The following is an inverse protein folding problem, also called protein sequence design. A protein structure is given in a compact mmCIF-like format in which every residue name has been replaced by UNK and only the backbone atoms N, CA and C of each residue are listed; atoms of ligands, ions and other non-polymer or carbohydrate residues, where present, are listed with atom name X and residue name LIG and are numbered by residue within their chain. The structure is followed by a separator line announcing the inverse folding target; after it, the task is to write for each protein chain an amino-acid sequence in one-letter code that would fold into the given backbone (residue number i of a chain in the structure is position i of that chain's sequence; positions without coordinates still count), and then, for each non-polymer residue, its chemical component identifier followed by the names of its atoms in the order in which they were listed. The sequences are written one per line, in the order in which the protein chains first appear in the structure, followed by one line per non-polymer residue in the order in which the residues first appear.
data_IF_714206641324
#
_entry.id   IF_714206641324
#
_cell.length_a   1.000
_cell.length_b   1.000
_cell.length_c   1.000
_cell.angle_alpha   90.00
_cell.angle_beta   90.00
_cell.angle_gamma   90.00
#
_symmetry.space_group_name_H-M   'P 1'
#
loop_
_entity.id
_entity.type
_entity.pdbx_description
1 polymer ?
#
# COMPACT_ATOMS: atom_id res chain seq x y z
N UNK A 1 6.98 -4.26 17.37
CA UNK A 1 7.42 -5.47 16.36
C UNK A 1 7.89 -4.63 15.18
N UNK A 2 8.58 -5.28 14.35
CA UNK A 2 8.61 -4.39 12.91
C UNK A 2 7.58 -4.80 11.86
N UNK A 3 6.53 -3.87 11.00
CA UNK A 3 5.75 -4.19 9.93
C UNK A 3 6.54 -3.44 8.61
N UNK A 4 6.61 -4.35 8.07
CA UNK A 4 7.06 -4.26 6.69
C UNK A 4 6.07 -4.39 5.81
N UNK A 5 5.51 -2.68 5.74
CA UNK A 5 4.18 -2.44 4.49
C UNK A 5 4.36 -2.45 2.99
N UNK A 6 4.33 -3.60 1.86
CA UNK A 6 4.47 -3.37 0.96
C UNK A 6 3.04 -2.99 -0.46
N UNK A 7 3.74 -2.40 -1.35
CA UNK A 7 2.82 -2.14 -2.48
C UNK A 7 2.32 -2.93 -2.97
N UNK A 8 1.47 -3.62 -3.52
CA UNK A 8 1.48 -4.25 -4.93
C UNK A 8 2.12 -4.26 -6.03
N UNK A 9 2.58 -5.36 -6.63
CA UNK A 9 3.13 -4.96 -7.87
C UNK A 9 2.45 -4.53 -9.23
N UNK A 10 2.77 -4.42 -10.68
CA UNK A 10 2.15 -3.30 -11.42
C UNK A 10 0.83 -4.06 -12.02
N UNK A 11 -0.28 -3.52 -12.37
CA UNK A 11 -1.39 -4.17 -12.74
C UNK A 11 -1.80 -3.54 -14.03
N UNK A 12 -2.82 -3.82 -14.58
CA UNK A 12 -3.23 -3.20 -16.01
C UNK A 12 -3.57 -1.95 -15.19
N UNK A 13 -4.14 -1.90 -14.27
CA UNK A 13 -5.07 -0.12 -14.19
C UNK A 13 -3.98 0.60 -13.93
N UNK A 14 -2.76 0.31 -12.91
CA UNK A 14 -1.86 1.26 -13.39
C UNK A 14 -0.97 1.71 -14.45
N UNK A 15 -1.50 0.45 -15.28
CA UNK A 15 -0.66 1.35 -16.71
C UNK A 15 -1.80 1.97 -17.45
N UNK A 16 -3.38 1.43 -17.43
CA UNK A 16 -3.84 2.49 -17.70
C UNK A 16 -4.14 4.34 -17.18
N UNK A 17 -3.75 3.99 -15.86
CA UNK A 17 -3.81 5.22 -14.83
C UNK A 17 -5.19 5.52 -14.24
N UNK A 18 -5.31 4.07 -14.01
CA UNK A 18 -7.16 4.04 -13.29
C UNK A 18 -7.12 3.85 -12.47
N UNK A 19 -8.42 5.04 -11.47
CA UNK A 19 -8.97 4.86 -10.30
C UNK A 19 -9.26 3.34 -10.18
N UNK A 20 -8.55 2.46 -9.90
CA UNK A 20 -8.92 0.93 -9.50
C UNK A 20 -8.91 0.48 -8.06
N UNK A 21 -9.87 0.96 -7.32
CA UNK A 21 -9.58 0.58 -5.84
C UNK A 21 -10.86 -0.94 -5.36
N UNK A 22 -11.71 -1.07 -5.95
CA UNK A 22 -12.68 -2.41 -5.42
C UNK A 22 -12.05 -3.77 -5.67
N UNK A 23 -12.89 -4.52 -4.51
CA UNK A 23 -12.09 -5.82 -4.90
C UNK A 23 -13.09 -6.87 -5.46
N UNK A 24 -12.85 -7.64 -5.77
CA UNK A 24 -11.60 -8.07 -6.20
C UNK A 24 -10.60 -7.15 -6.83
N UNK A 25 -10.58 -6.80 -7.64
CA UNK A 25 -9.37 -5.82 -8.60
C UNK A 25 -8.82 -7.06 -9.60
N UNK A 26 -8.43 -6.27 -10.37
CA UNK A 26 -7.43 -7.23 -11.66
C UNK A 26 -6.49 -7.98 -10.94
N UNK A 27 -5.30 -8.56 -11.30
CA UNK A 27 -4.33 -9.02 -11.41
C UNK A 27 -2.96 -8.47 -11.52
N UNK A 28 -1.71 -9.10 -11.43
CA UNK A 28 -0.56 -8.85 -12.08
C UNK A 28 -0.28 -8.17 -13.15
N UNK A 29 0.49 -7.61 -13.82
CA UNK A 29 0.99 -7.29 -15.84
C UNK A 29 2.36 -8.71 -15.58
N UNK A 30 2.86 -8.74 -16.54
CA UNK A 30 4.12 -9.53 -16.38
C UNK A 30 5.43 -8.63 -15.50
N UNK A 31 4.90 -7.78 -15.59
CA UNK A 31 6.07 -6.75 -14.66
C UNK A 31 5.84 -7.24 -13.64
N UNK A 32 4.59 -6.38 -13.18
CA UNK A 32 4.20 -6.79 -11.61
C UNK A 32 4.33 -8.28 -10.89
N UNK A 33 3.93 -9.64 -11.75
CA UNK A 33 4.69 -10.61 -11.49
C UNK A 33 6.43 -11.13 -11.37
N UNK A 34 6.99 -10.01 -12.29
CA UNK A 34 8.71 -10.25 -12.17
C UNK A 34 8.91 -9.46 -10.36
N UNK A 35 7.98 -7.98 -10.44
CA UNK A 35 8.55 -7.16 -9.25
C UNK A 35 7.85 -8.26 -7.91
N UNK A 36 6.97 -8.86 -8.10
CA UNK A 36 6.58 -9.76 -7.13
C UNK A 36 7.68 -10.68 -6.83
N UNK A 37 8.21 -11.45 -7.54
CA UNK A 37 9.19 -12.19 -7.50
C UNK A 37 10.70 -11.89 -6.81
N UNK A 38 10.76 -10.33 -7.23
CA UNK A 38 11.43 -9.63 -6.74
C UNK A 38 12.02 -9.46 -4.77
N UNK A 39 10.97 -9.79 -4.71
CA UNK A 39 10.92 -9.25 -3.05
C UNK A 39 11.71 -10.30 -2.30
N UNK A 40 11.44 -11.55 -2.82
CA UNK A 40 12.41 -12.85 -2.43
C UNK A 40 13.74 -12.53 -1.82
N UNK A 41 14.67 -11.36 -2.69
CA UNK A 41 15.96 -11.18 -2.68
C UNK A 41 15.64 -10.06 -1.73
N UNK A 42 14.81 -8.86 -2.17
CA UNK A 42 15.01 -7.54 -1.52
C UNK A 42 14.70 -7.72 0.16
N UNK A 43 14.15 -8.82 0.17
CA UNK A 43 13.33 -9.14 1.48
C UNK A 43 14.66 -10.32 2.43
N UNK A 44 15.45 -10.86 1.63
CA UNK A 44 16.16 -11.74 1.90
C UNK A 44 16.76 -11.77 3.24
N UNK A 45 17.42 -10.82 3.80
CA UNK A 45 18.36 -10.53 5.08
C UNK A 45 17.19 -9.86 6.19
N UNK A 46 15.85 -9.78 6.03
CA UNK A 46 15.12 -9.58 6.63
C UNK A 46 14.35 -11.23 7.58
N UNK A 47 14.12 -10.95 8.93
CA UNK A 47 13.08 -11.81 9.51
C UNK A 47 11.35 -11.83 9.35
N UNK A 48 10.93 -12.93 8.61
CA UNK A 48 9.64 -12.48 8.04
C UNK A 48 9.00 -13.44 8.79
N UNK A 49 8.30 -13.63 9.91
CA UNK A 49 7.38 -14.28 10.52
C UNK A 49 6.18 -14.76 10.00
N UNK A 50 5.40 -13.81 9.43
CA UNK A 50 4.64 -13.84 8.88
C UNK A 50 4.34 -12.83 7.57
N UNK A 51 3.22 -13.10 6.72
CA UNK A 51 3.45 -12.41 5.11
C UNK A 51 1.60 -12.61 5.50
N UNK A 52 1.01 -11.38 5.12
CA UNK A 52 -0.34 -10.62 4.91
C UNK A 52 -0.75 -9.68 3.44
N UNK A 53 -1.40 -10.36 2.82
CA UNK A 53 -2.18 -9.20 2.22
C UNK A 53 -3.31 -8.99 1.96
N UNK A 54 -3.91 -7.67 1.66
CA UNK A 54 -5.27 -7.03 1.38
C UNK A 54 -6.23 -8.56 0.80
N UNK A 55 -7.47 -8.11 0.70
CA UNK A 55 -8.33 -9.03 0.38
C UNK A 55 -8.41 -9.15 -1.37
N UNK A 56 -7.29 -8.22 -2.36
CA UNK A 56 -7.57 -8.02 -3.27
C UNK A 56 -6.80 -9.04 -4.13
N UNK A 57 -7.20 -9.33 -5.73
CA UNK A 57 -6.02 -10.22 -5.97
C UNK A 57 -5.03 -9.72 -6.17
N UNK A 58 -4.66 -9.01 -6.82
CA UNK A 58 -3.08 -8.28 -6.89
C UNK A 58 -2.08 -8.13 -5.81
N UNK A 59 -2.71 -7.77 -4.54
CA UNK A 59 -2.10 -8.09 -3.08
C UNK A 59 -1.20 -9.37 -2.97
N UNK A 60 -2.52 -10.39 -3.05
CA UNK A 60 -2.36 -11.84 -2.93
C UNK A 60 -1.03 -12.21 -3.66
N UNK A 61 -1.60 -12.25 -5.00
CA UNK A 61 -0.25 -12.35 -5.88
C UNK A 61 1.34 -12.04 -5.72
N UNK A 62 1.03 -10.68 -5.37
CA UNK A 62 2.05 -9.83 -4.88
C UNK A 62 3.09 -10.71 -3.67
N UNK A 63 1.99 -10.94 -2.69
CA UNK A 63 2.61 -11.82 -1.53
C UNK A 63 3.19 -13.13 -1.97
N UNK A 64 2.75 -14.08 -2.41
CA UNK A 64 2.84 -15.11 -2.87
C UNK A 64 4.37 -15.77 -2.87
N UNK A 65 5.06 -15.08 -3.66
CA UNK A 65 6.61 -15.89 -4.38
C UNK A 65 7.53 -15.21 -2.76
N UNK A 66 7.30 -14.29 -1.66
CA UNK A 66 7.80 -14.39 -0.48
C UNK A 66 7.51 -15.23 0.04
N UNK A 67 6.01 -15.58 0.75
CA UNK A 67 5.30 -16.45 1.48
C UNK A 67 5.77 -17.76 1.14
N UNK A 68 5.93 -18.25 -0.26
CA UNK A 68 6.56 -19.60 -0.50
C UNK A 68 8.16 -19.66 -0.16
N UNK A 69 8.80 -18.85 -0.73
CA UNK A 69 10.22 -18.63 -0.18
C UNK A 69 10.68 -18.88 1.22
N UNK A 70 9.83 -18.69 2.11
CA UNK A 70 9.64 -18.53 3.48
C UNK A 70 8.93 -19.57 3.91
N UNK A 71 8.43 -20.32 3.36
CA UNK A 71 7.40 -21.77 3.71
C UNK A 71 6.57 -20.95 4.49
N UNK A 72 5.90 -19.89 4.19
CA UNK A 72 4.52 -19.30 5.01
C UNK A 72 3.34 -19.26 3.85
N UNK A 73 1.93 -18.95 5.08
CA UNK A 73 1.08 -19.18 3.89
C UNK A 73 0.98 -17.52 4.12
N UNK A 74 0.20 -16.93 3.06
CA UNK A 74 -0.35 -15.80 2.62
C UNK A 74 -1.76 -15.77 3.40
N UNK A 75 -1.43 -15.07 4.66
CA UNK A 75 -2.82 -14.60 4.91
C UNK A 75 -3.35 -13.35 4.61
N UNK A 76 -5.06 -13.56 4.28
CA UNK A 76 -5.86 -12.51 4.05
C UNK A 76 -6.02 -11.49 5.45
N UNK A 77 -5.85 -10.49 5.04
CA UNK A 77 -6.34 -9.55 6.55
C UNK A 77 -7.10 -8.24 5.68
N UNK A 78 -8.63 -8.45 6.42
CA UNK A 78 -9.23 -7.76 6.04
C UNK A 78 -9.22 -6.10 6.77
N UNK A 79 -10.11 -4.75 5.85
CA UNK A 79 -9.41 -3.58 6.31
C UNK A 79 -8.00 -3.11 5.35
N UNK A 80 -7.62 -3.94 5.07
CA UNK A 80 -5.75 -3.20 4.42
C UNK A 80 -6.47 -3.02 3.10
N UNK A 81 -7.60 -2.91 2.23
CA UNK A 81 -7.71 -2.85 0.81
C UNK A 81 -7.26 -1.03 1.13
N UNK A 82 -7.29 -1.00 -0.52
CA UNK A 82 -7.14 0.36 -0.92
C UNK A 82 -7.74 1.94 -0.44
N UNK A 83 -7.30 2.98 -0.37
CA UNK A 83 -8.92 3.73 -0.06
C UNK A 83 -9.86 3.98 -1.36
N UNK A 84 -10.70 3.96 -0.85
CA UNK A 84 -12.18 3.77 -1.74
C UNK A 84 -12.34 5.29 -2.45
N UNK A 85 -11.93 5.19 -4.15
CA UNK A 85 -12.33 5.93 -4.86
C UNK A 85 -13.88 6.57 -5.04
N UNK A 86 -14.82 5.82 -4.82
CA UNK A 86 -16.24 5.89 -4.56
C UNK A 86 -16.78 6.11 -6.51
N UNK A 87 -17.59 6.94 -6.17
CA UNK A 87 -17.85 7.32 -7.70
C UNK A 87 -17.14 7.72 -8.76
N UNK A 88 -15.29 7.67 -8.20
CA UNK A 88 -14.37 8.00 -9.40
C UNK A 88 -13.91 6.64 -9.79
N UNK A 89 -14.43 5.62 -9.05
CA UNK A 89 -14.10 4.44 -9.32
C UNK A 89 -14.14 4.13 -11.46
N UNK A 90 -12.42 3.60 -11.44
CA UNK A 90 -12.59 3.17 -12.74
C UNK A 90 -12.31 4.94 -13.81
N UNK A 91 -12.05 5.82 -12.87
CA UNK A 91 -12.02 6.75 -13.97
C UNK A 91 -10.40 7.31 -14.47
N UNK A 92 -10.28 7.83 -15.29
CA UNK A 92 -8.61 7.94 -15.59
C UNK A 92 -8.49 9.23 -16.33
N UNK A 93 -9.57 10.30 -16.16
CA UNK A 93 -9.46 12.01 -16.51
C UNK A 93 -8.77 12.58 -15.09
N UNK A 94 -8.12 13.74 -15.50
CA UNK A 94 -7.27 14.67 -14.70
C UNK A 94 -8.72 14.51 -13.13
N UNK A 95 -9.09 15.62 -13.78
CA UNK A 95 -10.27 16.13 -12.69
C UNK A 95 -10.53 14.68 -11.92
N UNK A 96 -10.85 13.66 -12.14
CA UNK A 96 -11.37 12.54 -10.84
C UNK A 96 -10.14 11.93 -10.28
N UNK A 97 -8.36 12.02 -10.60
CA UNK A 97 -7.47 11.74 -10.05
C UNK A 97 -7.51 12.86 -9.33
N UNK A 98 -7.32 14.07 -9.63
CA UNK A 98 -7.28 15.36 -8.98
C UNK A 98 -8.09 15.30 -7.52
N UNK A 99 -9.09 14.93 -7.64
CA UNK A 99 -10.14 15.07 -6.75
C UNK A 99 -10.04 13.91 -5.94
N UNK A 100 -9.60 12.68 -5.89
CA UNK A 100 -9.15 11.47 -5.50
C UNK A 100 -8.13 12.12 -4.38
N UNK A 101 -6.83 12.64 -4.93
CA UNK A 101 -5.83 13.02 -4.31
C UNK A 101 -6.15 14.21 -3.36
N UNK A 102 -6.73 15.09 -4.07
CA UNK A 102 -7.21 15.98 -2.90
C UNK A 102 -7.56 15.23 -1.81
N UNK A 103 -8.32 14.77 -1.64
CA UNK A 103 -9.28 14.20 -0.92
C UNK A 103 -7.99 13.39 0.29
N UNK A 104 -6.98 12.83 0.02
CA UNK A 104 -6.28 12.26 0.29
C UNK A 104 -5.20 13.16 1.15
N UNK A 105 -5.01 14.42 0.75
CA UNK A 105 -4.08 15.58 0.99
C UNK A 105 -5.18 16.44 2.01
N UNK A 106 -6.20 16.41 1.97
CA UNK A 106 -7.32 16.70 3.13
C UNK A 106 -7.21 15.87 4.21
N UNK A 107 -6.86 14.69 4.31
CA UNK A 107 -7.04 13.82 5.50
C UNK A 107 -5.45 13.85 6.01
N UNK A 108 -4.43 14.28 5.43
CA UNK A 108 -2.99 14.58 6.09
C UNK A 108 -2.92 15.70 6.91
N UNK A 109 -3.85 17.05 6.18
CA UNK A 109 -4.31 18.25 6.79
C UNK A 109 -4.76 18.20 8.03
N UNK A 110 -5.95 16.98 8.50
CA UNK A 110 -6.08 17.16 9.17
C UNK A 110 -7.95 16.75 9.31
N UNK A 111 -8.44 17.64 7.43
CA UNK A 111 -9.88 17.39 7.64
C UNK A 111 -10.22 15.87 7.19
N UNK A 112 -10.26 14.89 8.10
CA UNK A 112 -10.83 13.64 7.81
C UNK A 112 -12.28 13.42 7.84
N UNK A 113 -13.42 14.61 7.54
CA UNK A 113 -14.79 14.28 7.21
C UNK A 113 -14.33 14.06 6.06
N UNK A 114 -13.48 15.06 5.07
CA UNK A 114 -13.71 14.98 3.58
C UNK A 114 -13.84 13.11 3.02
N UNK A 115 -14.59 13.43 1.86
CA UNK A 115 -14.32 11.96 1.09
C UNK A 115 -15.00 12.29 -0.34
N UNK A 116 -14.39 11.07 -1.46
CA UNK A 116 -14.73 11.25 -2.45
C UNK A 116 -16.60 10.83 -2.77
N UNK A 117 -17.27 11.14 -3.81
CA UNK A 117 -18.64 11.09 -3.35
C UNK A 117 -18.84 9.38 -3.26
N UNK A 118 -19.47 8.99 -2.63
CA UNK A 118 -19.67 7.30 -2.52
C UNK A 118 -18.31 6.40 -2.03
N UNK A 119 -17.48 7.27 -1.09
CA UNK A 119 -16.31 6.53 -0.98
C UNK A 119 -16.45 6.77 0.72
N UNK A 120 -15.19 6.29 1.30
CA UNK A 120 -15.11 6.40 2.88
C UNK A 120 -14.32 7.78 3.18
N UNK A 121 -14.55 7.93 4.21
CA UNK A 121 -13.88 9.70 4.85
C UNK A 121 -12.32 9.18 5.70
N UNK A 122 -11.73 9.68 6.29
CA UNK A 122 -10.39 9.54 6.97
C UNK A 122 -10.96 8.53 7.68
N UNK A 123 -11.84 9.02 8.48
CA UNK A 123 -12.18 8.01 10.14
C UNK A 123 -12.35 6.93 9.73
N UNK A 124 -13.38 6.66 8.92
CA UNK A 124 -13.17 4.92 8.75
C UNK A 124 -12.27 4.47 7.87
N UNK A 125 -11.65 4.80 7.42
CA UNK A 125 -9.85 4.27 6.62
C UNK A 125 -9.38 4.01 7.99
N UNK A 126 -9.09 5.39 8.62
CA UNK A 126 -8.28 4.76 9.99
C UNK A 126 -8.73 3.92 11.00
N UNK A 127 -9.77 3.57 11.22
CA UNK A 127 -10.59 2.91 11.97
C UNK A 127 -10.49 1.13 11.43
N UNK A 128 -10.61 1.37 10.04
CA UNK A 128 -10.31 -0.43 9.58
C UNK A 128 -8.98 -0.61 9.77
N UNK A 129 -8.24 0.42 9.20
CA UNK A 129 -6.54 -0.09 9.05
C UNK A 129 -5.85 -0.14 10.59
N UNK A 130 -6.54 0.65 11.14
CA UNK A 130 -6.04 0.48 12.78
C UNK A 130 -6.47 -0.89 13.52
N UNK A 131 -7.12 -0.95 13.54
CA UNK A 131 -8.08 -2.62 13.77
C UNK A 131 -7.51 -3.85 13.18
N UNK A 132 -7.16 -3.62 11.36
CA UNK A 132 -6.33 -4.85 11.12
C UNK A 132 -5.00 -4.70 11.83
N UNK A 133 -4.35 -3.70 11.61
CA UNK A 133 -2.75 -4.08 11.93
C UNK A 133 -3.41 -4.09 13.71
N UNK A 134 -3.66 -3.54 13.95
CA UNK A 134 -3.99 -4.22 15.32
C UNK A 134 -4.16 -5.58 15.79
N UNK A 135 -5.04 -6.37 15.18
CA UNK A 135 -4.90 -7.80 15.27
C UNK A 135 -3.61 -8.61 14.62
N UNK A 136 -3.05 -7.79 13.90
CA UNK A 136 -1.40 -8.50 13.70
C UNK A 136 -0.32 -7.84 14.86
N UNK A 137 -0.15 -6.80 15.67
CA UNK A 137 0.12 -6.90 16.65
C UNK A 137 -0.03 -7.54 18.10
N UNK A 138 -1.30 -8.20 18.05
CA UNK A 138 -1.93 -8.70 19.23
C UNK A 138 -1.32 -10.83 18.72
N UNK A 139 -0.64 -10.98 17.21
CA UNK A 139 -0.42 -12.25 17.30
C UNK A 139 1.16 -12.26 18.04
N UNK A 140 1.87 -11.23 18.61
CA UNK A 140 2.89 -11.19 19.16
C UNK A 140 4.53 -11.96 18.52
N UNK A 141 4.19 -11.28 17.09
CA UNK A 141 4.99 -11.36 16.13
C UNK A 141 5.99 -10.32 16.01
N UNK A 142 7.42 -10.95 16.02
CA UNK A 142 8.28 -9.88 16.11
C UNK A 142 8.40 -8.90 14.79
N UNK A 143 8.31 -9.25 13.63
CA UNK A 143 8.24 -9.44 12.08
C UNK A 143 7.33 -9.74 11.42
N UNK A 144 6.76 -8.89 10.58
CA UNK A 144 5.64 -9.16 9.80
C UNK A 144 5.76 -8.02 7.96
N UNK A 145 5.42 -8.82 6.79
CA UNK A 145 5.72 -8.26 5.95
C UNK A 145 3.76 -8.14 5.46
N UNK A 146 3.14 -6.63 5.18
CA UNK A 146 2.08 -6.50 4.43
C UNK A 146 1.58 -6.25 3.41
N UNK A 147 1.44 -6.96 2.15
CA UNK A 147 0.99 -6.46 1.38
C UNK A 147 -0.38 -5.45 0.61
N UNK A 148 -0.15 -4.33 0.86
CA UNK A 148 -1.78 -3.29 0.47
C UNK A 148 -1.44 -2.54 -0.88
N UNK A 149 -1.50 -1.27 -0.67
CA UNK A 149 -1.92 -0.55 -1.85
C UNK A 149 -1.01 1.16 -1.41
N UNK A 150 -1.03 1.77 -2.26
CA UNK A 150 -0.48 3.20 -2.67
C UNK A 150 -0.57 4.21 -1.84
N UNK A 151 -1.65 4.28 -1.66
CA UNK A 151 -2.67 5.65 -1.05
C UNK A 151 -2.87 5.17 0.52
N UNK A 152 -3.40 4.02 0.18
CA UNK A 152 -3.13 3.32 1.93
C UNK A 152 -2.13 3.91 2.67
N UNK A 153 -0.40 2.80 2.60
CA UNK A 153 0.32 3.01 3.05
C UNK A 153 0.64 4.03 3.26
N UNK A 154 0.50 5.07 2.60
CA UNK A 154 0.95 6.65 2.33
C UNK A 154 0.65 7.54 3.04
N UNK A 155 -0.84 7.21 3.49
CA UNK A 155 -1.91 8.12 4.11
C UNK A 155 -1.60 7.41 5.72
N UNK A 156 -2.16 6.12 5.60
CA UNK A 156 -2.21 6.02 7.05
C UNK A 156 -0.57 5.99 8.12
N UNK A 157 0.74 5.24 7.17
CA UNK A 157 1.57 5.71 7.72
C UNK A 157 1.86 7.53 7.96
N UNK A 158 1.67 8.44 7.27
CA UNK A 158 2.06 10.04 7.64
C UNK A 158 0.68 10.02 8.68
N UNK A 159 -0.01 9.60 8.67
CA UNK A 159 -1.50 9.91 10.36
C UNK A 159 -0.63 8.99 11.62
N UNK A 160 -0.39 7.93 11.23
CA UNK A 160 0.02 7.39 12.47
C UNK A 160 1.39 7.15 13.18
N UNK A 161 2.30 7.62 11.74
CA UNK A 161 3.92 7.34 12.15
C UNK A 161 4.18 8.34 12.53
N UNK A 162 5.46 8.11 13.32
CA UNK A 162 6.40 9.54 13.77
C UNK A 162 7.86 9.08 12.64
N UNK A 163 8.01 10.33 12.03
CA UNK A 163 9.14 10.79 11.23
C UNK A 163 9.39 10.49 9.66
N UNK A 164 7.79 10.12 9.36
CA UNK A 164 7.55 10.38 8.28
C UNK A 164 7.67 11.51 7.66
N UNK A 165 7.22 12.63 8.36
CA UNK A 165 8.04 13.62 7.36
C UNK A 165 6.77 13.66 5.98
N UNK A 166 7.49 15.04 5.02
CA UNK A 166 7.30 14.67 3.71
C UNK A 166 7.31 13.67 2.81
N UNK A 167 7.28 12.23 3.35
CA UNK A 167 7.88 11.73 2.69
C UNK A 167 6.34 10.35 2.23
N UNK A 168 5.61 10.77 3.09
CA UNK A 168 3.94 10.61 2.92
C UNK A 168 2.97 11.17 1.69
N UNK A 169 3.71 12.27 1.32
CA UNK A 169 3.40 12.92 0.19
C UNK A 169 3.78 12.67 -0.72
N UNK A 170 5.37 11.90 -0.95
CA UNK A 170 5.50 11.24 -2.12
C UNK A 170 5.46 9.99 -2.62
N UNK A 171 5.32 9.67 -4.20
CA UNK A 171 4.62 8.71 -4.66
C UNK A 171 5.45 7.42 -3.87
N UNK A 172 4.60 6.20 -4.00
CA UNK A 172 5.33 5.13 -3.46
C UNK A 172 5.35 3.84 -4.75
N UNK A 173 5.86 3.77 -5.54
CA UNK A 173 5.90 3.19 -6.35
C UNK A 173 5.23 1.35 -6.33
N UNK A 174 5.20 0.82 -7.02
CA UNK A 174 4.84 -0.70 -7.54
C UNK A 174 6.00 -1.45 -6.81
N UNK A 175 5.64 -2.51 -5.52
CA UNK A 175 6.78 -3.14 -4.75
C UNK A 175 7.87 -1.84 -3.72
N UNK A 176 7.51 -0.85 -3.63
CA UNK A 176 8.17 0.31 -2.65
C UNK A 176 7.54 -0.73 -1.52
N UNK A 177 8.32 0.05 -0.26
CA UNK A 177 8.32 -0.79 1.10
C UNK A 177 8.36 0.40 1.76
N UNK A 178 7.60 0.84 3.07
CA UNK A 178 7.79 1.18 4.46
C UNK A 178 7.56 0.38 5.33
N UNK A 179 9.18 0.33 5.97
CA UNK A 179 9.22 -0.25 7.37
C UNK A 179 8.68 0.32 8.20
N UNK A 180 8.53 0.14 9.14
CA UNK A 180 7.77 0.83 10.76
C UNK A 180 7.96 -0.26 11.49
N UNK A 181 8.55 0.83 12.97
CA UNK A 181 8.98 -0.19 14.07
C UNK A 181 7.68 0.66 15.05
N UNK A 182 7.68 -0.51 15.99
CA UNK A 182 6.11 0.14 17.11
C UNK A 182 5.33 -0.75 17.15
N UNK A 183 4.18 -0.65 17.81
CA UNK A 183 2.41 -1.34 18.50
C UNK A 183 1.93 -0.01 18.21
N UNK A 184 0.37 -0.39 18.57
CA UNK A 184 -0.71 0.10 18.69
C UNK A 184 -0.80 1.07 20.08
N UNK A 185 -0.35 0.53 21.12
CA UNK A 185 0.16 1.04 22.33
C UNK A 185 1.05 2.13 22.56
N UNK A 186 2.32 1.67 21.80
CA UNK A 186 3.64 2.81 21.46
C UNK A 186 3.38 3.68 20.73
N UNK A 187 2.84 3.80 19.59
CA UNK A 187 3.00 4.36 18.26
C UNK A 187 3.87 3.50 17.09
N UNK A 188 3.75 4.23 16.39
CA UNK A 188 4.68 3.25 15.21
C UNK A 188 6.08 4.61 14.71
N UNK A 189 6.88 3.77 14.47
CA UNK A 189 8.22 4.99 13.99
C UNK A 189 8.58 4.54 12.60
N UNK A 190 8.79 5.26 11.88
CA UNK A 190 9.38 5.12 10.77
C UNK A 190 10.62 4.53 10.65
N UNK A 191 10.97 3.50 10.16
CA UNK A 191 12.40 3.10 9.68
C UNK A 191 13.13 3.30 8.72
N UNK A 192 12.49 2.83 7.40
CA UNK A 192 12.88 3.31 6.30
C UNK A 192 11.80 3.61 5.34
N UNK A 193 11.70 4.11 4.53
CA UNK A 193 10.75 4.51 2.89
C UNK A 193 11.50 4.47 1.71
N UNK A 194 11.35 2.85 1.35
CA UNK A 194 12.02 2.47 0.20
C UNK A 194 10.45 2.89 -1.18
N UNK A 195 10.78 4.24 -1.62
CA UNK A 195 10.25 4.77 -2.62
C UNK A 195 9.80 3.64 -4.05
N UNK A 196 11.17 3.43 -4.17
CA UNK A 196 11.51 2.50 -5.97
C UNK A 196 10.99 1.22 -5.52
N UNK A 197 10.74 0.02 -6.76
CA UNK A 197 10.51 -0.96 -7.14
C UNK A 197 11.69 -2.08 -5.83
N UNK A 198 10.92 -3.01 -5.56
CA UNK A 198 12.06 -3.64 -4.75
C UNK A 198 12.56 -4.77 -5.77
N UNK A 199 13.87 -4.49 -5.58
CA UNK A 199 14.88 -5.22 -6.66
C UNK A 199 14.86 -4.30 -8.15
N UNK A 200 14.46 -3.50 -8.50
CA UNK A 200 14.96 -2.48 -9.16
C UNK A 200 14.30 -2.25 -10.42
N UNK A 201 12.94 -3.19 -10.07
CA UNK A 201 12.15 -3.77 -11.81
C UNK A 201 11.12 -1.80 -12.36
N UNK A 202 11.28 -1.02 -12.56
CA UNK A 202 11.18 0.23 -12.97
C UNK A 202 10.11 -0.33 -14.21
N UNK A 203 9.08 0.60 -14.71
CA UNK A 203 8.72 0.43 -16.07
C UNK A 203 9.46 0.85 -17.22
N UNK A 204 9.71 0.49 -18.09
CA UNK A 204 10.45 0.98 -18.99
C UNK A 204 9.45 2.09 -19.92
N UNK A 205 8.08 2.31 -19.19
CA UNK A 205 7.63 3.53 -20.19
C UNK A 205 8.21 4.80 -19.73
N UNK A 206 7.99 5.99 -20.75
CA UNK A 206 9.14 6.81 -20.30
C UNK A 206 8.54 7.59 -19.28
N UNK A 207 9.64 8.46 -18.30
CA UNK A 207 9.24 9.10 -17.15
C UNK A 207 8.46 10.65 -17.54
N UNK A 208 6.91 10.27 -18.49
CA UNK A 208 6.06 11.18 -18.56
C UNK A 208 5.47 11.35 -16.70
N UNK A 209 5.72 12.71 -16.37
CA UNK A 209 5.35 13.08 -15.08
C UNK A 209 4.24 13.00 -14.21
N UNK A 210 3.12 11.98 -14.66
CA UNK A 210 2.22 11.16 -14.73
C UNK A 210 1.91 10.41 -14.21
N UNK A 211 2.51 9.67 -12.89
CA UNK A 211 2.33 8.56 -11.94
C UNK A 211 0.71 8.35 -12.11
N UNK A 212 1.09 6.75 -11.64
CA UNK A 212 -0.16 5.99 -11.31
C UNK A 212 -1.30 7.02 -10.45
N UNK A 213 -2.50 7.31 -10.48
CA UNK A 213 -2.86 7.80 -9.41
C UNK A 213 -3.14 7.22 -7.48
N UNK A 214 -3.16 6.01 -8.08
CA UNK A 214 -2.58 5.83 -6.49
C UNK A 214 -1.42 5.70 -5.79
N UNK A 215 -0.45 5.39 -6.56
CA UNK A 215 0.66 5.37 -5.64
C UNK A 215 1.44 6.77 -6.08
N UNK A 216 0.64 7.87 -6.61
CA UNK A 216 1.23 9.47 -7.09
C UNK A 216 1.11 10.54 -5.59
N UNK A 217 1.85 11.11 -5.65
CA UNK A 217 2.07 12.01 -4.85
C UNK A 217 1.10 13.64 -4.90
#
# INVERSE_FOLDING_TARGET
MRLMLVRHGQTPANVERSLDTFLPGPGLTDLGARQAEALVEALAGQDVQAVFASEATRTQLTAQPLAAARGLPVQVLPGVFEVQAGALERRTDETSITAYITTLQLWRDGDLDASTPGGEDGHQMLERVDAAVGSVCDRGLESAVLVSHGALIRTWSGLRCTGTGDLAAEPLDNTGIVTLEGDQSSGWRLVSWQKTPAGGLVDDLPDTAEADPTGAG
#
